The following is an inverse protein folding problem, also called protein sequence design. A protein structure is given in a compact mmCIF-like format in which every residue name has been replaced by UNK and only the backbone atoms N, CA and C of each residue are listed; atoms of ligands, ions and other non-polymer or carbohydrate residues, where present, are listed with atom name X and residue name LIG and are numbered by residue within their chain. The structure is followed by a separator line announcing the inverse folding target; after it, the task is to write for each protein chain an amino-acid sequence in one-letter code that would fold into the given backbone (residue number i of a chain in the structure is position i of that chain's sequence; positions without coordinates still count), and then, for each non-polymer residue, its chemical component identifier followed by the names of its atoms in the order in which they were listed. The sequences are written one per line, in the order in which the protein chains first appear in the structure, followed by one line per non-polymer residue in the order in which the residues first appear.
data_IF_238190397163
#
_entry.id   IF_238190397163
#
_cell.length_a   1.000
_cell.length_b   1.000
_cell.length_c   1.000
_cell.angle_alpha   90.00
_cell.angle_beta   90.00
_cell.angle_gamma   90.00
#
_symmetry.space_group_name_H-M   'P 1'
#
loop_
_entity.id
_entity.type
_entity.pdbx_description
1 polymer ?
#
# COMPACT_ATOMS: atom_id res chain seq x y z
N UNK A 1 2.01 0.49 37.65
CA UNK A 1 1.07 -0.37 36.97
C UNK A 1 0.60 -0.13 35.90
N UNK A 2 -0.59 0.97 35.96
CA UNK A 2 -1.53 1.45 35.12
C UNK A 2 -1.02 1.86 33.96
N UNK A 3 0.09 2.20 34.41
CA UNK A 3 0.99 3.11 32.66
C UNK A 3 1.67 2.05 31.78
N UNK A 4 2.36 0.80 32.30
CA UNK A 4 2.35 -0.34 31.19
C UNK A 4 1.49 -1.15 30.83
N UNK A 5 0.06 -0.93 31.21
CA UNK A 5 -0.79 -1.50 30.37
C UNK A 5 -1.38 -0.67 29.09
N UNK A 6 -1.71 0.75 29.33
CA UNK A 6 -1.62 1.26 28.92
C UNK A 6 -1.26 1.42 27.13
N UNK A 7 0.64 1.64 28.08
CA UNK A 7 1.45 1.49 26.80
C UNK A 7 1.24 -0.12 25.46
N UNK A 8 1.26 -0.97 26.03
CA UNK A 8 1.01 -2.52 25.54
C UNK A 8 -0.82 -2.87 25.11
N UNK A 9 -1.75 -1.95 25.33
CA UNK A 9 -2.82 -2.03 24.75
C UNK A 9 -2.22 -0.92 23.26
N UNK A 10 -1.73 0.11 23.68
CA UNK A 10 -1.41 1.15 22.57
C UNK A 10 -0.71 0.85 21.30
N UNK A 11 0.46 -0.30 21.52
CA UNK A 11 1.45 -0.46 21.24
C UNK A 11 0.81 -1.88 19.97
N UNK A 12 -0.05 -2.89 20.84
CA UNK A 12 -0.87 -3.86 19.90
C UNK A 12 -2.12 -3.60 19.15
N UNK A 13 -2.52 -2.41 19.26
CA UNK A 13 -3.46 -1.84 18.30
C UNK A 13 -3.06 -1.00 17.26
N UNK A 14 -1.52 -0.46 17.73
CA UNK A 14 -0.69 0.22 16.15
C UNK A 14 -0.45 -1.13 15.64
N UNK A 15 0.31 -1.82 16.12
CA UNK A 15 0.36 -3.60 15.29
C UNK A 15 -0.54 -3.96 14.33
N UNK A 16 -1.94 -3.89 15.28
CA UNK A 16 -2.95 -4.68 14.06
C UNK A 16 -3.66 -3.53 13.31
N UNK A 17 -3.48 -2.07 13.24
CA UNK A 17 -3.90 -1.30 12.20
C UNK A 17 -3.11 -1.55 11.41
N UNK A 18 -1.64 -1.59 11.53
CA UNK A 18 -0.30 -1.38 10.42
C UNK A 18 -0.39 -2.93 9.74
N UNK A 19 -0.80 -3.67 10.19
CA UNK A 19 -1.05 -5.22 9.84
C UNK A 19 -2.36 -4.87 8.60
N UNK A 20 -3.68 -4.07 9.07
CA UNK A 20 -4.78 -4.32 8.34
C UNK A 20 -4.45 -3.24 6.63
N UNK A 21 -3.90 -2.06 7.22
CA UNK A 21 -3.32 -1.30 6.26
C UNK A 21 -2.24 -1.98 5.51
N UNK A 22 -1.29 -2.90 5.70
CA UNK A 22 -0.62 -3.78 4.89
C UNK A 22 -0.70 -4.84 4.27
N UNK A 23 -1.92 -5.60 4.59
CA UNK A 23 -2.57 -6.48 3.80
C UNK A 23 -3.47 -5.57 2.47
N UNK A 24 -4.14 -4.76 3.23
CA UNK A 24 -4.94 -3.79 2.13
C UNK A 24 -4.06 -2.87 1.35
N UNK A 25 -2.36 -2.56 1.18
CA UNK A 25 -1.32 -2.06 0.06
C UNK A 25 -1.26 -2.84 -0.68
N UNK A 26 -0.76 -4.26 0.22
CA UNK A 26 -0.97 -5.44 -0.91
C UNK A 26 -1.82 -5.86 -1.80
N UNK A 27 -2.75 -5.57 -1.42
CA UNK A 27 -4.23 -5.91 -2.05
C UNK A 27 -3.96 -4.77 -3.53
N UNK A 28 -3.86 -3.81 -3.06
CA UNK A 28 -3.95 -2.73 -3.54
C UNK A 28 -3.18 -2.81 -4.86
N UNK A 29 -1.85 -2.86 -4.46
CA UNK A 29 -0.47 -2.90 -5.56
C UNK A 29 -0.84 -4.75 -6.80
N UNK A 30 -1.06 -5.48 -6.00
CA UNK A 30 -1.23 -6.99 -6.71
C UNK A 30 -2.64 -7.82 -6.50
N UNK A 31 -3.68 -7.42 -6.31
CA UNK A 31 -5.08 -8.04 -6.60
C UNK A 31 -5.91 -7.51 -7.60
N UNK A 32 -7.16 -8.12 -7.85
CA UNK A 32 -7.98 -7.90 -8.70
C UNK A 32 -7.28 -6.36 -9.48
N UNK A 33 -7.87 -6.35 -10.67
CA UNK A 33 -7.90 -5.30 -11.13
C UNK A 33 -8.79 -4.88 -12.23
N UNK A 34 -9.46 -3.74 -12.53
CA UNK A 34 -10.52 -3.78 -13.71
C UNK A 34 -9.57 -2.99 -14.56
N UNK A 35 -9.93 -3.27 -15.97
CA UNK A 35 -9.34 -2.42 -16.99
C UNK A 35 -10.27 -1.54 -17.31
N UNK A 36 -9.48 -0.12 -17.60
CA UNK A 36 -10.25 0.72 -18.20
C UNK A 36 -9.60 1.48 -19.39
N UNK A 37 -10.22 2.11 -19.75
CA UNK A 37 -9.66 2.65 -21.46
C UNK A 37 -9.57 4.55 -20.49
N UNK A 38 -8.45 5.57 -21.35
CA UNK A 38 -7.58 6.51 -21.06
C UNK A 38 -7.09 7.13 -21.69
N UNK A 39 -6.99 8.44 -21.78
CA UNK A 39 -5.90 9.64 -22.72
C UNK A 39 -5.36 9.85 -21.86
N UNK A 40 -3.88 10.31 -22.46
CA UNK A 40 -2.90 11.15 -22.30
C UNK A 40 -3.60 12.32 -21.94
N UNK A 41 -3.73 13.11 -20.77
CA UNK A 41 -4.04 14.07 -20.65
C UNK A 41 -2.60 15.57 -20.52
N UNK A 42 -1.58 15.08 -19.58
CA UNK A 42 -0.05 15.79 -19.79
C UNK A 42 0.58 15.23 -20.01
N UNK A 43 1.53 15.50 -20.06
CA UNK A 43 3.36 14.80 -20.15
C UNK A 43 4.29 16.02 -19.20
N UNK A 44 4.48 14.79 -17.83
CA UNK A 44 6.03 15.74 -17.52
C UNK A 44 6.99 14.46 -17.73
N UNK A 45 8.53 15.26 -17.89
CA UNK A 45 9.56 14.56 -17.41
C UNK A 45 10.41 15.18 -16.27
N UNK A 46 10.84 14.66 -15.49
CA UNK A 46 12.08 15.48 -14.46
C UNK A 46 13.08 13.92 -14.18
N UNK A 47 14.22 15.18 -14.08
CA UNK A 47 15.63 14.11 -13.56
C UNK A 47 15.78 13.77 -12.52
N UNK A 48 15.55 12.73 -12.23
CA UNK A 48 15.78 12.08 -10.32
C UNK A 48 17.49 11.88 -10.32
N UNK A 49 18.36 12.57 -9.68
CA UNK A 49 19.87 12.28 -8.92
C UNK A 49 20.24 10.93 -9.24
N UNK A 50 19.11 10.04 -8.29
CA UNK A 50 19.29 8.79 -8.15
C UNK A 50 18.88 7.71 -8.94
N UNK A 51 17.55 8.01 -9.71
CA UNK A 51 17.14 6.50 -10.59
C UNK A 51 16.89 7.05 -12.56
N UNK A 52 17.68 7.82 -12.22
CA UNK A 52 17.60 8.68 -13.65
C UNK A 52 16.22 9.20 -14.07
N UNK A 53 15.81 9.32 -15.44
CA UNK A 53 14.94 9.77 -16.61
C UNK A 53 13.78 9.44 -15.84
N UNK A 54 12.16 10.08 -15.19
CA UNK A 54 11.46 9.81 -15.21
C UNK A 54 10.32 10.44 -15.81
N UNK A 55 9.06 9.91 -16.22
CA UNK A 55 7.93 10.28 -16.72
C UNK A 55 6.73 10.20 -15.84
N UNK A 56 5.89 11.69 -16.13
CA UNK A 56 4.58 12.08 -14.95
C UNK A 56 4.05 12.09 -16.23
N UNK A 57 2.79 11.11 -15.99
CA UNK A 57 1.79 11.04 -16.87
C UNK A 57 0.48 11.41 -15.91
N UNK A 58 -0.30 12.35 -16.40
CA UNK A 58 -1.86 12.26 -15.90
C UNK A 58 -2.27 11.55 -17.34
N UNK A 59 -3.19 10.71 -16.58
CA UNK A 59 -4.68 10.08 -17.39
C UNK A 59 -5.71 10.28 -17.24
N UNK A 60 -6.45 10.76 -18.12
CA UNK A 60 -8.02 10.65 -17.73
C UNK A 60 -8.60 9.48 -18.73
N UNK A 61 -9.75 8.65 -17.98
CA UNK A 61 -10.85 8.17 -18.12
C UNK A 61 -11.75 8.17 -19.44
N UNK A 62 -12.50 7.87 -19.92
CA UNK A 62 -13.70 7.61 -20.57
C UNK A 62 -14.61 8.61 -19.19
N UNK A 63 -14.53 8.00 -18.02
CA UNK A 63 -15.51 8.50 -17.08
C UNK A 63 -15.33 10.09 -16.62
N UNK A 64 -14.13 10.21 -17.14
CA UNK A 64 -13.72 11.60 -16.41
C UNK A 64 -12.39 11.97 -15.01
N UNK A 65 -12.45 10.27 -14.71
CA UNK A 65 -11.09 10.21 -13.46
C UNK A 65 -9.85 10.15 -14.06
N UNK A 66 -9.11 11.00 -13.32
CA UNK A 66 -7.41 11.52 -13.24
C UNK A 66 -6.87 10.61 -12.62
N UNK A 67 -5.92 9.58 -12.85
CA UNK A 67 -4.80 9.28 -12.48
C UNK A 67 -3.54 9.80 -12.75
N UNK A 68 -2.55 9.81 -11.50
CA UNK A 68 -1.43 10.38 -12.22
C UNK A 68 -0.33 9.19 -11.79
N UNK A 69 0.98 8.83 -12.80
CA UNK A 69 1.61 7.94 -12.82
C UNK A 69 2.53 8.31 -13.22
N UNK A 70 3.78 7.76 -12.43
CA UNK A 70 5.07 7.91 -13.02
C UNK A 70 5.72 6.88 -13.01
N UNK A 71 6.74 6.60 -13.96
CA UNK A 71 7.67 5.52 -14.18
C UNK A 71 9.24 6.15 -14.84
N UNK A 72 9.88 5.48 -14.82
CA UNK A 72 11.11 4.85 -15.35
C UNK A 72 11.05 4.54 -16.54
N UNK A 73 10.01 3.89 -17.34
CA UNK A 73 10.48 3.53 -18.04
C UNK A 73 10.02 4.50 -19.47
N UNK A 74 10.70 4.26 -20.39
CA UNK A 74 10.83 5.33 -21.45
C UNK A 74 9.69 4.90 -22.42
N UNK A 75 8.71 3.55 -22.12
CA UNK A 75 7.50 3.35 -23.29
C UNK A 75 6.52 4.35 -22.53
N UNK A 76 6.80 4.79 -21.64
CA UNK A 76 5.68 5.54 -20.53
C UNK A 76 5.75 6.96 -21.55
N UNK A 77 7.17 7.33 -22.46
CA UNK A 77 7.48 8.44 -22.67
C UNK A 77 6.21 9.19 -24.21
N UNK A 78 5.06 9.09 -23.85
CA UNK A 78 3.56 9.31 -24.59
C UNK A 78 3.27 10.96 -24.49
N UNK A 79 3.22 11.10 -25.82
CA UNK A 79 2.61 12.71 -25.81
C UNK A 79 1.30 12.66 -25.45
N UNK A 80 0.70 14.22 -24.75
CA UNK A 80 -0.59 14.16 -24.84
C UNK A 80 -1.71 13.60 -25.72
N UNK A 81 -2.90 12.99 -25.55
CA UNK A 81 -4.07 12.92 -26.52
C UNK A 81 -3.63 10.93 -27.23
N UNK A 82 -2.65 10.28 -26.75
CA UNK A 82 -2.36 8.86 -26.99
C UNK A 82 -3.09 8.26 -26.10
N UNK A 83 -3.90 7.21 -26.48
CA UNK A 83 -4.60 6.46 -25.81
C UNK A 83 -4.18 5.14 -25.17
N UNK A 84 -4.41 5.21 -24.08
CA UNK A 84 -3.67 3.78 -23.10
C UNK A 84 -5.04 2.96 -22.29
N UNK A 85 -4.36 1.73 -21.87
CA UNK A 85 -5.47 0.80 -20.92
C UNK A 85 -4.46 1.17 -20.02
N UNK A 86 -5.78 1.23 -18.69
CA UNK A 86 -5.00 1.31 -17.13
C UNK A 86 -5.13 -0.14 -16.86
N UNK A 87 -4.73 -1.15 -15.62
CA UNK A 87 -5.19 -1.96 -14.93
C UNK A 87 -4.96 -1.20 -13.26
N UNK A 88 -6.22 -0.83 -13.17
CA UNK A 88 -7.12 -0.27 -11.83
C UNK A 88 -7.06 -0.65 -11.20
N UNK A 89 -6.89 -0.89 -9.87
CA UNK A 89 -6.68 -1.53 -8.66
C UNK A 89 -8.24 -1.72 -8.28
N UNK A 90 -8.88 -2.63 -7.89
CA UNK A 90 -10.41 -2.88 -7.52
C UNK A 90 -10.65 -2.60 -5.73
N UNK A 91 -9.39 -2.20 -5.30
CA UNK A 91 -9.53 -2.18 -3.49
C UNK A 91 -8.80 -0.54 -3.64
N UNK A 92 -8.42 0.15 -4.08
CA UNK A 92 -7.66 1.62 -3.39
C UNK A 92 -7.86 2.61 -4.75
N UNK A 93 -7.95 1.75 -5.97
CA UNK A 93 -8.33 2.87 -7.47
C UNK A 93 -6.94 3.13 -7.95
N UNK A 94 -5.68 2.73 -7.68
CA UNK A 94 -4.64 2.62 -7.57
C UNK A 94 -4.19 2.00 -9.04
N UNK A 95 -3.49 3.03 -10.07
CA UNK A 95 -2.88 2.00 -11.61
C UNK A 95 -2.06 1.43 -11.04
N UNK A 96 -2.40 -0.16 -11.35
CA UNK A 96 -1.01 -0.79 -10.85
C UNK A 96 -0.21 -1.12 -12.57
N UNK A 97 -0.76 -1.11 -13.56
CA UNK A 97 -0.18 -0.95 -14.88
C UNK A 97 -0.53 0.01 -15.97
N UNK A 98 0.08 0.63 -16.69
CA UNK A 98 -0.22 1.11 -18.43
C UNK A 98 0.18 0.63 -19.56
N UNK A 99 -0.84 -0.05 -20.06
CA UNK A 99 -0.75 -0.49 -21.72
C UNK A 99 -0.76 0.60 -23.01
N UNK A 100 0.52 0.42 -23.21
CA UNK A 100 0.61 1.86 -24.11
C UNK A 100 1.26 0.82 -25.76
N UNK A 101 0.86 1.26 -27.03
CA UNK A 101 1.11 0.53 -28.19
C UNK A 101 1.92 -0.95 -27.98
N UNK A 102 1.06 -1.70 -27.26
CA UNK A 102 0.96 -2.93 -27.43
C UNK A 102 2.00 -3.67 -26.13
N UNK A 103 2.37 -2.56 -25.39
CA UNK A 103 3.45 -3.03 -24.26
C UNK A 103 2.80 -2.34 -22.81
N UNK A 104 3.18 -3.29 -22.03
CA UNK A 104 2.45 -3.21 -20.59
C UNK A 104 3.66 -3.11 -19.63
N UNK A 105 3.32 -1.69 -19.09
CA UNK A 105 4.55 -1.59 -17.86
C UNK A 105 3.97 -1.50 -16.49
N UNK A 106 4.53 -1.93 -16.02
CA UNK A 106 3.69 -1.91 -14.49
C UNK A 106 4.05 -0.19 -13.36
N UNK A 107 3.58 0.01 -13.19
CA UNK A 107 3.69 1.02 -12.21
C UNK A 107 3.19 0.89 -11.20
N UNK A 108 3.59 1.98 -9.94
CA UNK A 108 3.26 2.05 -8.24
C UNK A 108 4.34 1.44 -7.86
N UNK A 109 3.54 0.57 -6.53
CA UNK A 109 4.15 0.00 -5.84
C UNK A 109 4.71 -1.81 -6.32
N UNK A 110 5.57 -2.27 -6.35
CA UNK A 110 5.61 -3.96 -6.03
C UNK A 110 4.98 -4.57 -5.23
N UNK A 111 4.36 -5.60 -5.55
CA UNK A 111 3.08 -6.02 -4.06
C UNK A 111 4.43 -6.93 -3.49
N UNK A 112 5.34 -7.20 -3.93
CA UNK A 112 6.23 -7.96 -2.82
C UNK A 112 7.25 -7.25 -2.32
N UNK A 113 7.31 -5.73 -2.90
CA UNK A 113 8.50 -5.10 -1.88
C UNK A 113 7.24 -4.48 -0.49
N UNK A 114 5.81 -4.12 -1.22
CA UNK A 114 5.07 -3.77 0.05
C UNK A 114 4.90 -4.89 0.83
N UNK A 115 4.27 -6.39 0.02
CA UNK A 115 4.59 -7.41 0.84
C UNK A 115 5.83 -7.98 1.89
N UNK A 116 6.62 -7.78 1.54
CA UNK A 116 8.17 -7.73 2.16
C UNK A 116 8.27 -6.72 3.85
N UNK A 117 7.83 -5.44 3.23
CA UNK A 117 8.13 -3.96 3.75
C UNK A 117 7.03 -4.45 5.21
N UNK A 118 5.07 -4.88 5.05
CA UNK A 118 4.22 -5.09 5.72
C UNK A 118 5.07 -6.31 7.57
N UNK A 119 5.64 -7.53 6.24
CA UNK A 119 5.82 -8.94 7.19
C UNK A 119 7.51 -8.40 8.03
N UNK A 120 7.98 -7.31 7.58
CA UNK A 120 9.02 -7.03 8.75
C UNK A 120 8.62 -6.36 9.63
N UNK A 121 7.66 -5.18 9.30
CA UNK A 121 7.02 -4.42 10.46
C UNK A 121 6.01 -5.60 11.31
N UNK A 122 5.40 -6.68 11.14
CA UNK A 122 4.66 -8.28 11.49
C UNK A 122 5.47 -8.07 12.47
N UNK A 123 6.86 -8.92 12.04
CA UNK A 123 8.00 -9.74 12.98
C UNK A 123 8.23 -8.98 13.99
N UNK A 124 8.49 -7.43 13.82
CA UNK A 124 9.17 -6.31 14.99
C UNK A 124 8.06 -6.62 16.21
N UNK A 125 6.58 -6.61 15.51
CA UNK A 125 5.75 -5.94 16.04
C UNK A 125 5.11 -7.46 17.39
N UNK A 126 5.71 -8.48 16.78
CA UNK A 126 5.26 -9.84 17.31
C UNK A 126 6.40 -9.89 17.97
N UNK A 127 8.19 -9.59 18.02
CA UNK A 127 9.13 -9.98 18.66
C UNK A 127 8.86 -9.24 20.12
N UNK A 128 8.84 -7.43 20.19
CA UNK A 128 7.85 -6.75 20.70
C UNK A 128 7.26 -7.40 21.94
N UNK A 129 5.95 -7.80 21.48
CA UNK A 129 5.01 -8.26 22.39
C UNK A 129 5.16 -9.36 22.65
N UNK A 130 6.21 -10.30 22.10
CA UNK A 130 6.21 -11.76 23.09
C UNK A 130 7.71 -11.30 24.04
N UNK A 131 8.59 -10.43 23.86
CA UNK A 131 9.18 -9.36 24.98
C UNK A 131 8.19 -9.09 26.19
N UNK A 132 7.33 -8.35 25.96
CA UNK A 132 7.01 -7.80 26.95
C UNK A 132 6.10 -8.54 27.87
N UNK A 133 5.67 -9.64 27.25
CA UNK A 133 4.67 -10.45 27.61
C UNK A 133 5.29 -11.44 28.71
N UNK A 134 6.96 -12.19 27.97
CA UNK A 134 7.77 -12.59 28.92
C UNK A 134 7.86 -12.12 30.11
N UNK A 135 8.06 -10.37 30.12
CA UNK A 135 8.54 -9.45 30.98
C UNK A 135 7.66 -9.28 31.79
N UNK A 136 6.60 -9.64 31.85
CA UNK A 136 5.16 -8.68 33.03
C UNK A 136 5.01 -9.89 33.92
N UNK A 137 4.70 -9.56 35.40
CA UNK A 137 4.29 -9.94 36.40
C UNK A 137 2.97 -11.37 36.47
N UNK A 138 2.16 -10.69 35.06
CA UNK A 138 0.99 -11.46 35.09
C UNK A 138 1.00 -11.95 33.34
N UNK A 139 1.51 -13.14 32.83
CA UNK A 139 1.70 -13.07 31.40
C UNK A 139 0.52 -12.81 30.90
N UNK A 140 -0.44 -13.80 31.25
CA UNK A 140 -1.78 -14.32 30.71
C UNK A 140 -2.61 -13.35 30.78
N UNK A 141 -2.71 -11.84 31.79
CA UNK A 141 -3.39 -10.85 31.41
C UNK A 141 -2.77 -10.05 30.49
N UNK A 142 -1.24 -10.18 30.38
CA UNK A 142 -0.17 -9.18 29.15
C UNK A 142 -1.30 -9.93 27.67
N UNK A 143 -1.20 -11.08 27.62
CA UNK A 143 -1.44 -11.43 26.61
C UNK A 143 -3.16 -11.34 25.70
N UNK A 144 -3.78 -11.23 26.95
CA UNK A 144 -5.16 -11.11 26.53
C UNK A 144 -5.10 -9.85 26.33
N UNK A 145 -4.45 -8.62 26.82
CA UNK A 145 -4.52 -7.37 26.70
C UNK A 145 -4.16 -6.81 25.33
N UNK A 146 -3.00 -7.31 24.61
CA UNK A 146 -2.25 -7.74 23.58
C UNK A 146 -2.75 -7.69 22.21
N UNK A 147 -3.80 -8.82 22.70
CA UNK A 147 -4.47 -9.58 21.34
C UNK A 147 -5.81 -8.77 21.32
N UNK A 148 -6.55 -8.31 22.93
CA UNK A 148 -7.52 -7.24 22.55
C UNK A 148 -7.28 -5.92 21.80
N UNK A 149 -6.71 -5.75 22.23
CA UNK A 149 -5.58 -4.65 21.36
C UNK A 149 -5.46 -4.60 19.99
N UNK A 150 -4.87 -5.35 19.72
CA UNK A 150 -4.55 -5.82 18.50
C UNK A 150 -5.28 -6.54 17.59
N UNK A 151 -6.45 -6.78 17.99
CA UNK A 151 -8.29 -6.71 17.75
C UNK A 151 -8.67 -5.42 17.34
N UNK A 152 -8.39 -4.20 18.50
CA UNK A 152 -9.68 -2.91 18.22
C UNK A 152 -8.57 -1.85 17.22
N UNK A 153 -6.73 -2.46 16.73
CA UNK A 153 -7.10 -2.26 15.47
C UNK A 153 -6.94 -2.24 14.61
N UNK A 154 -7.12 -3.29 13.83
CA UNK A 154 -7.35 -4.19 12.86
C UNK A 154 -8.44 -4.15 12.73
N UNK A 155 -9.87 -4.28 13.08
CA UNK A 155 -11.04 -4.43 13.43
C UNK A 155 -11.98 -2.92 12.53
N UNK A 156 -11.40 -1.60 12.99
CA UNK A 156 -11.73 -0.89 12.59
C UNK A 156 -11.45 -0.17 10.77
N UNK A 157 -9.96 -0.76 10.62
CA UNK A 157 -9.58 -0.65 8.79
C UNK A 157 -10.26 -1.71 7.77
N UNK A 158 -10.43 -3.35 8.52
CA UNK A 158 -11.40 -4.00 7.99
C UNK A 158 -12.11 -4.00 7.44
N UNK A 159 -13.15 -2.56 8.21
CA UNK A 159 -14.68 -2.53 8.32
C UNK A 159 -15.05 -0.90 7.28
N UNK A 160 -13.64 -0.53 7.40
CA UNK A 160 -13.37 0.59 6.00
C UNK A 160 -13.19 0.70 4.42
N UNK A 161 -12.98 -0.55 4.61
CA UNK A 161 -12.96 -1.57 2.99
C UNK A 161 -13.47 -2.52 2.75
#
# INVERSE_FOLDING_TARGET
MAGSLVVSVVGAALAGAALAFGTWGVLDAGGPAEREEATVESRGQHDSSSTGHRYDLVLRTAAGERFQVESGDATLDLEPGVPVRLDVSEFGRSVQAVEAGGHRVRVGNSPVAVGVFVAAIEVMALVFTLIWVAEADRPALAALTATAGFAAGALPVLLLF
#
